data_IF_112561436815
#
_entry.id   IF_112561436815
#
_cell.length_a   1.000
_cell.length_b   1.000
_cell.length_c   1.000
_cell.angle_alpha   90.00
_cell.angle_beta   90.00
_cell.angle_gamma   90.00
#
_symmetry.space_group_name_H-M   'P 1'
#
loop_
_entity.id
_entity.type
_entity.pdbx_description
1 polymer ?
#
# COMPACT_ATOMS: atom_id res chain seq x y z
N UNK A 1 1.16 -4.72 22.36
CA UNK A 1 1.61 -3.57 22.69
C UNK A 1 0.85 -1.87 22.70
N UNK A 2 0.01 -1.68 23.38
CA UNK A 2 -0.65 -0.46 24.08
C UNK A 2 0.36 0.68 23.88
N UNK A 3 1.77 0.66 23.02
CA UNK A 3 2.16 1.60 22.55
C UNK A 3 1.65 3.12 21.90
N UNK A 4 0.65 2.83 20.96
CA UNK A 4 0.54 3.48 19.70
C UNK A 4 -1.28 3.04 19.50
N UNK A 5 -2.04 3.88 18.95
CA UNK A 5 -2.95 3.46 18.10
C UNK A 5 -3.58 2.64 17.60
N UNK A 6 -4.09 1.65 17.38
CA UNK A 6 -4.06 0.56 16.36
C UNK A 6 -5.19 0.27 15.90
N UNK A 7 -5.73 0.94 14.92
CA UNK A 7 -6.99 0.41 14.00
C UNK A 7 -6.56 -0.29 12.79
N UNK A 8 -7.79 -1.59 12.65
CA UNK A 8 -7.38 -2.33 10.85
C UNK A 8 -8.07 -1.61 10.15
N UNK A 9 -7.92 -1.34 9.02
CA UNK A 9 -8.96 -1.28 8.08
C UNK A 9 -8.65 -1.98 6.63
N UNK A 10 -9.93 -2.45 5.91
CA UNK A 10 -9.51 -3.37 4.66
C UNK A 10 -8.46 -2.08 4.09
N UNK A 11 -7.69 -3.14 3.08
CA UNK A 11 -6.35 -1.95 2.34
C UNK A 11 -7.12 -1.38 1.39
N UNK A 12 -7.86 -2.14 0.63
CA UNK A 12 -8.77 -1.56 -0.46
C UNK A 12 -9.02 -0.34 -0.39
N UNK A 13 -9.99 0.00 1.25
CA UNK A 13 -10.34 1.65 1.50
C UNK A 13 -9.37 2.44 2.11
N UNK A 14 -8.16 1.71 2.81
CA UNK A 14 -6.82 2.55 2.98
C UNK A 14 -6.98 3.12 1.53
N UNK A 15 -6.76 2.58 0.86
CA UNK A 15 -6.03 3.30 -1.00
C UNK A 15 -7.18 4.08 -1.18
N UNK A 16 -8.47 3.55 -1.08
CA UNK A 16 -9.26 4.69 -1.69
C UNK A 16 -10.04 6.06 -1.27
N UNK A 17 -9.22 5.61 0.39
CA UNK A 17 -9.28 6.61 1.59
C UNK A 17 -7.87 8.01 1.38
N UNK A 18 -6.51 7.30 0.91
CA UNK A 18 -5.56 8.19 0.32
C UNK A 18 -5.91 9.47 -0.99
N UNK A 19 -6.78 8.45 -1.39
CA UNK A 19 -7.37 9.20 -2.86
C UNK A 19 -8.03 10.18 -2.67
N UNK A 20 -9.57 10.12 -1.63
CA UNK A 20 -10.05 11.19 -1.77
C UNK A 20 -9.73 12.07 -0.50
N UNK A 21 -8.85 11.98 -0.11
CA UNK A 21 -7.96 13.09 1.19
C UNK A 21 -7.31 13.66 -0.06
N UNK A 22 -6.42 13.36 -1.04
CA UNK A 22 -5.64 14.05 -2.05
C UNK A 22 -6.61 14.97 -2.69
N UNK A 23 -7.92 14.20 -3.02
CA UNK A 23 -9.11 15.39 -3.75
C UNK A 23 -9.66 15.79 -2.73
N UNK A 24 -9.44 16.64 -1.37
CA UNK A 24 -9.79 17.15 -0.17
C UNK A 24 -11.11 16.89 -0.02
N UNK A 25 -11.76 15.49 -0.02
CA UNK A 25 -12.80 14.80 0.43
C UNK A 25 -12.68 14.98 1.55
N UNK A 26 -13.73 14.71 2.86
CA UNK A 26 -13.95 14.18 4.04
C UNK A 26 -13.52 12.90 4.67
N UNK A 27 -13.54 12.08 3.11
CA UNK A 27 -13.57 10.74 3.45
C UNK A 27 -13.57 9.92 2.42
N UNK A 28 -14.40 8.53 2.73
CA UNK A 28 -14.63 7.72 1.76
C UNK A 28 -16.18 7.02 2.08
N UNK A 29 -16.65 7.05 1.36
CA UNK A 29 -17.86 5.94 1.39
C UNK A 29 -17.91 4.53 0.66
N UNK A 30 -18.30 3.31 1.16
CA UNK A 30 -18.73 2.02 0.80
C UNK A 30 -19.18 0.65 1.58
N UNK A 31 -19.54 0.14 1.36
CA UNK A 31 -20.44 -0.71 1.65
C UNK A 31 -19.68 -1.64 2.37
N UNK A 32 -17.88 -2.03 2.12
CA UNK A 32 -16.64 -2.44 2.83
C UNK A 32 -16.89 -2.48 4.06
N UNK A 33 -17.03 -3.81 4.81
CA UNK A 33 -16.49 -3.94 6.54
C UNK A 33 -17.67 -3.60 7.19
N UNK A 34 -19.11 -3.37 6.20
CA UNK A 34 -20.61 -3.17 7.12
C UNK A 34 -20.63 -4.80 7.38
N UNK A 35 -21.36 -4.86 8.82
CA UNK A 35 -21.26 -6.09 9.53
C UNK A 35 -20.26 -6.76 9.76
N UNK A 36 -18.81 -6.53 9.86
CA UNK A 36 -17.32 -6.96 10.42
C UNK A 36 -17.26 -5.99 11.76
N UNK A 37 -15.79 -6.73 12.28
CA UNK A 37 -15.61 -6.41 13.32
C UNK A 37 -14.64 -4.85 12.89
N UNK A 38 -14.86 -4.47 11.81
CA UNK A 38 -14.57 -2.67 11.19
C UNK A 38 -15.88 -1.77 11.57
N UNK A 39 -16.85 -2.31 11.55
CA UNK A 39 -18.07 -1.81 11.56
C UNK A 39 -18.16 -1.33 13.26
N UNK A 40 -18.35 0.67 13.55
CA UNK A 40 -18.41 0.74 14.72
C UNK A 40 -19.54 0.17 15.57
N UNK A 41 -20.32 -0.86 15.35
CA UNK A 41 -21.64 -1.00 15.71
C UNK A 41 -20.58 -2.35 16.33
N UNK A 42 -19.87 -3.19 15.85
CA UNK A 42 -19.24 -3.73 16.24
C UNK A 42 -18.32 -3.42 17.67
N UNK A 43 -16.69 -2.87 16.70
CA UNK A 43 -15.65 -3.08 17.36
C UNK A 43 -15.06 -2.17 16.71
N UNK A 44 -15.69 -1.53 15.57
CA UNK A 44 -14.56 -0.34 15.09
C UNK A 44 -12.92 -0.32 14.38
N UNK A 45 -12.70 -1.53 14.24
CA UNK A 45 -11.56 -2.04 14.10
C UNK A 45 -10.68 -1.42 15.20
N UNK A 46 -10.90 -1.30 16.39
CA UNK A 46 -10.33 -0.73 17.01
C UNK A 46 -9.24 -2.41 17.39
N UNK A 47 -7.79 -2.27 17.91
CA UNK A 47 -7.11 -3.42 18.12
C UNK A 47 -6.46 -3.22 18.97
N UNK A 48 -6.34 -2.77 20.14
CA UNK A 48 -5.63 -2.62 21.40
C UNK A 48 -6.46 -1.96 22.10
N UNK A 49 -6.08 -2.07 23.52
CA UNK A 49 -6.84 -1.39 24.63
C UNK A 49 -6.92 0.00 24.67
N UNK A 50 -5.77 0.70 24.22
CA UNK A 50 -5.71 1.90 23.94
C UNK A 50 -6.70 2.48 23.12
N UNK A 51 -6.82 2.24 21.94
CA UNK A 51 -7.93 2.73 20.88
C UNK A 51 -9.36 2.22 21.12
N UNK A 52 -10.14 1.16 22.23
CA UNK A 52 -11.28 0.84 22.59
C UNK A 52 -11.96 1.78 23.46
N UNK A 53 -11.27 3.25 24.22
CA UNK A 53 -12.07 4.18 24.39
C UNK A 53 -11.86 5.07 23.62
N UNK A 54 -11.40 5.14 22.78
CA UNK A 54 -11.33 6.30 21.94
C UNK A 54 -12.26 6.44 20.60
N UNK A 55 -13.10 7.36 20.25
CA UNK A 55 -13.78 7.79 18.96
C UNK A 55 -13.35 6.82 17.86
N UNK A 56 -14.23 6.43 17.03
CA UNK A 56 -14.68 5.66 15.75
C UNK A 56 -14.05 6.60 15.07
N UNK A 57 -12.85 5.57 13.95
CA UNK A 57 -12.68 6.56 12.67
C UNK A 57 -13.50 6.01 11.19
N UNK A 58 -14.37 5.55 11.68
CA UNK A 58 -15.37 5.43 10.72
C UNK A 58 -17.04 5.43 11.26
N UNK A 59 -17.59 5.78 10.49
CA UNK A 59 -19.20 5.90 11.13
C UNK A 59 -20.39 4.91 9.65
N UNK A 60 -21.80 4.41 9.83
CA UNK A 60 -22.49 3.95 8.87
C UNK A 60 -23.06 5.18 8.90
N UNK A 61 -23.61 5.26 7.90
CA UNK A 61 -24.65 5.99 7.08
C UNK A 61 -25.51 5.76 6.12
N UNK A 62 -26.62 6.43 6.20
CA UNK A 62 -28.25 5.73 5.32
C UNK A 62 -27.84 6.64 4.11
N UNK A 63 -28.04 6.41 2.61
CA UNK A 63 -28.09 7.11 1.69
C UNK A 63 -29.52 5.89 0.96
N UNK A 64 -30.64 7.29 0.31
CA UNK A 64 -31.50 6.23 -0.39
C UNK A 64 -32.18 5.11 0.39
N UNK A 65 -31.92 4.65 1.86
CA UNK A 65 -32.19 3.60 2.15
C UNK A 65 -31.32 2.44 2.48
N UNK A 66 -30.08 2.75 1.99
CA UNK A 66 -29.23 1.55 1.96
C UNK A 66 -27.64 2.29 2.73
N UNK A 67 -27.43 1.08 3.61
CA UNK A 67 -25.98 1.54 4.92
C UNK A 67 -25.13 1.65 4.29
N UNK A 68 -24.20 2.42 4.49
CA UNK A 68 -22.96 2.76 3.72
C UNK A 68 -22.11 2.60 5.09
N UNK A 69 -20.37 2.41 4.84
CA UNK A 69 -19.51 2.65 6.12
C UNK A 69 -19.20 3.86 5.17
N UNK A 70 -18.57 4.94 5.93
CA UNK A 70 -18.13 6.11 5.99
C UNK A 70 -16.57 6.07 6.60
N UNK A 71 -15.77 6.54 5.78
CA UNK A 71 -14.14 5.82 6.76
C UNK A 71 -13.73 7.23 6.43
N UNK A 72 -13.17 8.16 8.14
CA UNK A 72 -13.09 9.06 8.21
C UNK A 72 -11.61 9.31 7.28
N UNK A 73 -11.17 10.78 6.65
CA UNK A 73 -9.80 11.30 6.35
C UNK A 73 -9.20 11.21 8.57
N UNK A 74 -7.66 11.12 8.12
CA UNK A 74 -6.88 11.04 8.62
C UNK A 74 -5.72 12.05 8.41
N UNK A 75 -5.29 13.17 9.36
CA UNK A 75 -4.18 14.21 8.82
C UNK A 75 -2.71 13.16 8.93
N UNK A 76 -2.42 13.73 7.82
CA UNK A 76 -0.69 12.63 7.77
C UNK A 76 0.31 13.79 7.46
N UNK A 77 1.26 13.73 9.08
CA UNK A 77 2.46 14.25 8.89
C UNK A 77 3.88 14.48 8.43
N UNK A 78 3.66 12.50 8.45
CA UNK A 78 4.92 12.26 7.31
C UNK A 78 4.79 11.40 6.64
N UNK A 79 5.10 10.96 5.12
CA UNK A 79 4.89 10.05 4.54
C UNK A 79 6.03 9.28 4.17
N UNK A 80 6.35 8.29 4.57
CA UNK A 80 7.42 7.40 4.18
C UNK A 80 7.54 6.90 2.93
N UNK A 81 8.39 6.97 1.59
CA UNK A 81 7.65 5.94 0.76
C UNK A 81 9.63 5.74 -0.01
N UNK A 82 9.08 4.67 -0.93
CA UNK A 82 10.31 3.92 -1.04
C UNK A 82 10.53 4.17 -2.89
N UNK A 83 11.16 4.21 -3.18
CA UNK A 83 11.24 4.01 -4.88
C UNK A 83 12.91 3.67 -5.80
N UNK A 84 12.71 3.35 -6.86
CA UNK A 84 14.05 2.72 -7.19
C UNK A 84 15.07 3.62 -7.27
N UNK A 85 15.00 4.48 -8.45
CA UNK A 85 15.87 5.41 -8.45
C UNK A 85 15.24 7.00 -8.39
N UNK A 86 15.53 8.22 -7.98
CA UNK A 86 15.42 9.46 -8.24
C UNK A 86 16.42 10.15 -8.98
N UNK A 87 16.10 11.19 -10.02
CA UNK A 87 16.98 12.23 -9.76
C UNK A 87 17.40 13.51 -9.21
N UNK A 88 18.33 14.43 -9.47
CA UNK A 88 18.81 15.65 -8.46
C UNK A 88 17.81 16.30 -8.01
N UNK A 89 16.28 16.13 -9.18
CA UNK A 89 15.63 17.15 -9.00
C UNK A 89 14.02 16.08 -7.68
N UNK A 90 14.46 14.97 -7.28
CA UNK A 90 13.96 13.96 -6.98
C UNK A 90 12.22 13.15 -7.33
N UNK A 91 12.91 13.32 -8.53
CA UNK A 91 11.53 12.85 -9.85
C UNK A 91 12.13 10.80 -9.47
N UNK A 92 10.91 10.39 -8.83
CA UNK A 92 11.09 9.17 -8.23
C UNK A 92 10.55 8.15 -9.22
N UNK A 93 10.82 7.15 -9.41
CA UNK A 93 10.75 6.03 -9.98
C UNK A 93 10.46 4.97 -9.07
N UNK A 94 9.75 3.64 -9.83
CA UNK A 94 9.23 2.48 -9.10
C UNK A 94 9.81 1.55 -9.91
N UNK A 95 10.30 1.81 -11.16
CA UNK A 95 10.52 0.60 -12.10
C UNK A 95 10.84 -0.32 -11.47
N UNK A 96 11.60 -0.70 -10.89
CA UNK A 96 12.16 -2.06 -10.07
C UNK A 96 11.20 -2.45 -8.59
N UNK A 97 10.24 -2.02 -8.29
CA UNK A 97 9.76 -2.53 -6.99
C UNK A 97 8.32 -3.06 -7.68
N UNK A 98 8.33 -4.23 -6.86
CA UNK A 98 7.20 -5.48 -7.60
C UNK A 98 5.97 -4.78 -7.59
N UNK A 99 5.28 -3.84 -7.07
CA UNK A 99 4.07 -3.01 -6.49
C UNK A 99 4.34 -1.80 -6.42
N UNK A 100 3.85 -1.00 -6.71
CA UNK A 100 3.19 0.37 -6.72
C UNK A 100 2.64 1.14 -5.67
N UNK A 101 1.25 0.06 -5.63
CA UNK A 101 0.58 0.04 -4.69
C UNK A 101 -0.01 1.77 -4.50
N UNK A 102 -0.05 2.09 -3.50
CA UNK A 102 -0.84 3.69 -3.12
C UNK A 102 0.15 4.59 -3.04
N UNK A 103 1.14 4.65 -3.25
CA UNK A 103 2.59 5.56 -3.41
C UNK A 103 2.01 6.97 -3.71
N UNK A 104 1.36 7.15 -4.42
CA UNK A 104 1.54 8.68 -5.34
C UNK A 104 0.57 9.16 -4.42
N UNK A 105 -0.95 8.56 -4.37
CA UNK A 105 -2.00 9.07 -3.35
C UNK A 105 -1.64 9.03 -2.02
N UNK A 106 -0.87 8.09 -1.34
CA UNK A 106 -0.30 8.84 -0.02
C UNK A 106 0.43 9.95 0.25
N UNK A 107 1.39 10.08 -1.00
CA UNK A 107 1.99 11.42 -0.79
C UNK A 107 0.87 13.08 -0.92
N UNK A 108 -0.05 12.58 -2.18
CA UNK A 108 -1.05 13.63 -2.75
C UNK A 108 -1.52 13.70 -1.11
N UNK A 109 -1.93 12.82 -0.46
CA UNK A 109 -2.60 13.12 0.85
C UNK A 109 -2.02 13.69 1.62
N UNK A 110 -0.60 13.28 1.81
CA UNK A 110 -0.01 13.63 2.99
C UNK A 110 0.79 15.28 2.81
N UNK A 111 0.73 15.87 1.10
CA UNK A 111 1.20 16.87 1.26
C UNK A 111 -0.27 18.03 1.39
N UNK A 112 -1.26 17.33 1.25
CA UNK A 112 -2.64 18.40 1.49
C UNK A 112 -2.89 18.80 2.92
N UNK A 113 -2.76 18.04 3.81
CA UNK A 113 -2.20 18.36 5.41
C UNK A 113 -0.85 19.29 5.74
N UNK A 114 -0.38 19.20 4.31
CA UNK A 114 1.44 20.06 4.81
C UNK A 114 2.05 19.53 5.21
N UNK A 115 2.23 17.85 5.41
CA UNK A 115 2.92 16.81 5.91
C UNK A 115 4.17 16.66 4.98
N UNK A 116 5.48 15.98 5.09
CA UNK A 116 6.71 15.69 4.85
C UNK A 116 6.70 14.59 4.15
N UNK A 117 7.30 14.32 3.28
CA UNK A 117 7.28 13.05 1.89
C UNK A 117 8.69 13.22 2.14
N UNK A 118 9.46 11.47 2.32
CA UNK A 118 10.58 11.32 2.83
C UNK A 118 10.72 10.33 1.64
N UNK A 119 11.54 9.84 0.75
CA UNK A 119 11.96 8.83 -0.22
C UNK A 119 12.98 8.05 -0.17
N UNK A 120 12.90 6.86 0.36
CA UNK A 120 14.11 6.25 0.13
C UNK A 120 14.79 5.63 -1.36
N UNK A 121 15.79 5.46 -1.78
CA UNK A 121 16.90 5.14 -3.05
C UNK A 121 17.17 4.20 -3.07
N UNK A 122 17.91 3.85 -3.93
CA UNK A 122 19.15 2.77 -4.62
C UNK A 122 20.11 3.88 -4.83
N UNK A 123 19.87 4.82 -5.81
CA UNK A 123 20.74 5.60 -6.75
C UNK A 123 19.73 7.33 -7.08
N UNK A 124 20.90 8.46 -7.07
CA UNK A 124 20.52 9.40 -7.75
C UNK A 124 20.87 9.70 -9.35
N UNK A 125 20.18 9.66 -9.79
CA UNK A 125 20.86 9.76 -11.46
C UNK A 125 20.69 11.08 -11.34
N UNK A 126 21.24 11.54 -12.55
CA UNK A 126 21.34 13.24 -13.11
C UNK A 126 19.86 13.42 -13.81
N UNK A 127 19.82 14.87 -13.52
CA UNK A 127 18.95 15.42 -14.14
C UNK A 127 18.59 15.52 -15.43
N UNK A 128 17.49 15.17 -15.77
CA UNK A 128 16.90 14.79 -16.75
C UNK A 128 17.16 13.27 -17.90
N UNK A 129 18.09 12.26 -16.74
CA UNK A 129 18.28 11.01 -17.49
C UNK A 129 17.37 10.15 -17.43
N UNK A 130 15.72 10.38 -16.40
CA UNK A 130 15.10 9.17 -16.21
C UNK A 130 13.73 10.11 -17.38
N UNK A 131 13.66 8.74 -17.83
CA UNK A 131 12.41 8.74 -18.74
C UNK A 131 11.20 9.62 -17.64
N UNK A 132 10.85 10.43 -18.68
CA UNK A 132 8.55 11.45 -17.72
C UNK A 132 8.25 9.82 -17.67
N UNK A 133 7.64 8.92 -18.49
CA UNK A 133 6.62 8.48 -18.17
C UNK A 133 6.95 7.34 -16.81
N UNK A 134 8.54 7.12 -16.49
CA UNK A 134 8.57 6.29 -15.32
C UNK A 134 8.67 7.11 -14.14
N UNK A 135 8.63 8.02 -14.41
CA UNK A 135 8.28 9.10 -13.06
C UNK A 135 6.88 9.01 -12.45
N UNK A 136 7.09 8.55 -10.79
CA UNK A 136 6.03 7.76 -10.56
C UNK A 136 5.22 8.55 -9.55
N UNK A 137 6.45 9.66 -8.96
CA UNK A 137 6.11 10.63 -8.09
C UNK A 137 7.20 11.59 -8.49
N UNK A 138 6.66 13.13 -9.27
CA UNK A 138 6.91 14.07 -9.38
C UNK A 138 8.09 14.82 -8.15
N UNK A 139 9.41 15.07 -8.37
CA UNK A 139 10.02 15.70 -7.40
C UNK A 139 9.58 16.76 -6.59
N UNK A 140 8.48 17.62 -7.21
CA UNK A 140 7.78 18.80 -6.38
C UNK A 140 7.22 18.32 -5.09
N UNK A 141 7.20 16.52 -4.62
CA UNK A 141 6.03 16.49 -3.81
C UNK A 141 6.77 15.55 -3.12
N UNK A 142 8.25 15.86 -3.29
CA UNK A 142 9.51 15.01 -2.68
C UNK A 142 9.93 15.82 -1.71
N UNK A 143 10.37 15.75 -0.36
CA UNK A 143 10.84 17.00 1.08
C UNK A 143 12.16 16.24 0.85
N UNK A 144 12.41 15.47 1.17
CA UNK A 144 13.75 14.60 1.52
C UNK A 144 13.83 13.07 0.78
N UNK A 145 15.01 13.24 0.43
CA UNK A 145 15.80 11.68 -0.43
C UNK A 145 16.72 11.02 0.26
N UNK A 146 16.44 9.88 0.91
CA UNK A 146 17.26 9.16 1.49
C UNK A 146 18.27 7.98 0.39
N UNK A 147 19.03 8.08 0.04
CA UNK A 147 19.98 7.16 -0.75
C UNK A 147 20.31 6.18 0.12
N UNK A 148 19.80 4.92 -0.02
CA UNK A 148 20.47 3.46 1.23
C UNK A 148 21.67 3.17 0.59
N UNK A 149 22.69 3.29 1.90
CA UNK A 149 23.55 3.02 1.65
C UNK A 149 24.11 1.33 0.88
N UNK A 150 23.81 0.41 1.46
CA UNK A 150 23.55 -0.64 1.12
C UNK A 150 22.45 -1.35 1.16
N UNK A 151 21.67 -0.91 -0.34
CA UNK A 151 20.66 -1.36 -0.94
C UNK A 151 20.50 -3.66 -1.46
N UNK A 152 21.37 -4.00 -1.42
CA UNK A 152 21.79 -5.29 -1.41
C UNK A 152 20.69 -6.23 0.26
N UNK A 153 21.03 -5.24 1.36
CA UNK A 153 20.81 -5.14 2.58
C UNK A 153 19.00 -4.77 3.29
N UNK A 154 19.28 -3.62 3.06
CA UNK A 154 18.26 -2.00 3.03
C UNK A 154 17.15 -2.00 2.43
N UNK A 155 17.38 -2.35 0.99
CA UNK A 155 16.02 -2.29 -0.01
C UNK A 155 16.33 -3.42 -0.70
N UNK A 156 15.39 -4.18 -0.34
CA UNK A 156 15.16 -5.57 -0.59
C UNK A 156 13.49 -5.66 -1.08
N UNK A 157 13.17 -6.44 -2.27
CA UNK A 157 11.88 -7.14 -2.42
C UNK A 157 11.39 -7.40 -1.62
N UNK A 158 11.69 -8.78 -0.49
CA UNK A 158 11.64 -9.28 -0.06
C UNK A 158 12.28 -9.42 1.42
N UNK A 159 12.39 -10.29 2.33
CA UNK A 159 13.37 -10.50 3.16
C UNK A 159 14.39 -11.08 2.83
N UNK A 160 14.58 -11.60 1.81
CA UNK A 160 15.43 -12.63 1.30
C UNK A 160 15.96 -12.10 0.24
N UNK A 161 15.39 -11.55 -0.67
CA UNK A 161 15.47 -11.16 -2.14
C UNK A 161 16.00 -9.98 -2.12
N UNK A 162 16.58 -9.52 -2.99
CA UNK A 162 17.24 -8.05 -2.94
C UNK A 162 16.87 -7.79 -4.34
N UNK A 163 16.65 -8.53 -5.25
CA UNK A 163 15.98 -7.81 -6.51
C UNK A 163 15.63 -9.34 -6.85
N UNK A 164 14.51 -9.41 -8.03
CA UNK A 164 14.17 -10.68 -8.88
C UNK A 164 12.87 -9.89 -10.26
N UNK A 165 13.90 -9.73 -11.30
CA UNK A 165 12.94 -9.08 -12.28
C UNK A 165 11.65 -9.60 -12.55
N UNK A 166 11.67 -10.75 -12.40
CA UNK A 166 10.42 -11.66 -12.81
C UNK A 166 9.10 -10.87 -12.10
N UNK A 167 9.59 -10.31 -10.72
CA UNK A 167 8.42 -9.70 -10.17
C UNK A 167 8.02 -8.27 -10.63
N UNK A 168 9.18 -7.84 -11.25
CA UNK A 168 8.67 -6.47 -11.98
C UNK A 168 7.81 -6.85 -13.80
N UNK A 169 8.24 -7.86 -13.99
CA UNK A 169 7.97 -8.01 -15.25
C UNK A 169 9.04 -7.92 -16.29
N UNK A 170 10.35 -7.77 -15.92
CA UNK A 170 11.37 -7.70 -17.26
C UNK A 170 12.11 -9.00 -17.05
N UNK A 171 11.41 -10.05 -16.64
CA UNK A 171 11.47 -11.33 -17.13
C UNK A 171 10.07 -12.40 -17.07
N UNK A 172 9.95 -12.67 -17.97
CA UNK A 172 8.64 -13.91 -18.07
C UNK A 172 9.05 -15.43 -17.42
N UNK A 173 9.42 -16.45 -16.26
CA UNK A 173 9.51 -16.93 -15.88
C UNK A 173 8.76 -18.62 -16.39
N UNK A 174 9.29 -19.17 -17.16
CA UNK A 174 7.77 -20.27 -17.71
C UNK A 174 7.36 -21.10 -16.48
N UNK A 175 6.40 -21.56 -16.56
CA UNK A 175 5.84 -22.39 -15.58
C UNK A 175 6.43 -23.57 -15.36
N UNK A 176 6.89 -24.40 -16.17
CA UNK A 176 8.17 -25.49 -16.26
C UNK A 176 9.52 -25.32 -15.69
N UNK A 177 9.68 -23.98 -15.32
CA UNK A 177 11.09 -23.66 -14.27
C UNK A 177 10.67 -23.16 -12.61
N UNK A 178 9.75 -23.39 -12.41
CA UNK A 178 9.21 -23.19 -10.55
C UNK A 178 9.19 -24.64 -10.31
N UNK A 179 10.16 -24.86 -9.38
CA UNK A 179 10.28 -25.59 -9.10
C UNK A 179 9.07 -26.06 -7.66
N UNK A 180 8.62 -27.27 -7.93
CA UNK A 180 7.08 -27.38 -6.58
C UNK A 180 7.54 -27.56 -5.22
N UNK A 181 6.50 -26.61 -4.56
CA UNK A 181 6.88 -26.70 -3.10
C UNK A 181 6.97 -27.90 -2.68
N UNK A 182 7.91 -27.61 -1.74
CA UNK A 182 8.31 -28.77 -0.79
C UNK A 182 6.54 -29.43 -0.16
N UNK A 183 6.76 -30.72 0.14
CA UNK A 183 5.01 -31.47 0.73
C UNK A 183 5.21 -30.77 2.09
N UNK A 184 4.40 -30.14 2.66
CA UNK A 184 3.92 -29.50 4.21
C UNK A 184 2.31 -29.04 4.36
N UNK A 185 2.23 -28.74 4.82
CA UNK A 185 1.13 -28.52 5.86
C UNK A 185 0.18 -27.12 4.54
N UNK A 186 1.27 -26.34 3.71
CA UNK A 186 1.44 -25.01 3.18
C UNK A 186 0.49 -25.67 1.95
N UNK A 187 1.27 -26.59 1.66
CA UNK A 187 1.14 -27.23 0.51
C UNK A 187 -0.32 -27.89 0.24
N UNK A 188 -0.93 -29.16 1.07
CA UNK A 188 -1.93 -29.41 0.92
C UNK A 188 -2.75 -29.04 0.98
N UNK A 189 -3.18 -27.40 2.32
CA UNK A 189 -4.26 -26.36 2.09
C UNK A 189 -4.10 -26.07 0.70
N UNK A 190 -2.95 -25.96 -0.08
CA UNK A 190 -3.05 -25.43 -1.47
C UNK A 190 -3.60 -25.81 -2.22
N UNK A 191 -3.12 -27.40 -2.29
CA UNK A 191 -4.14 -28.35 -3.30
C UNK A 191 -5.29 -28.61 -2.91
N UNK A 192 -5.95 -28.67 -1.44
CA UNK A 192 -7.62 -28.48 -1.41
C UNK A 192 -7.79 -27.08 -2.10
N UNK A 193 -7.16 -25.94 -1.49
CA UNK A 193 -7.99 -25.22 -2.22
C UNK A 193 -7.91 -24.97 -4.06
N UNK A 194 -7.13 -25.43 -4.49
CA UNK A 194 -7.31 -25.75 -6.18
C UNK A 194 -8.07 -26.72 -6.76
N UNK A 195 -8.52 -27.71 -5.68
CA UNK A 195 -10.17 -28.14 -5.93
C UNK A 195 -11.30 -27.16 -5.99
N UNK A 196 -11.39 -26.23 -5.55
CA UNK A 196 -12.33 -25.24 -5.81
C UNK A 196 -12.08 -24.14 -7.16
N UNK A 197 -11.11 -24.26 -7.98
CA UNK A 197 -10.62 -23.89 -9.55
C UNK A 197 -11.11 -24.34 -10.39
N UNK A 198 -11.86 -23.96 -11.37
CA UNK A 198 -12.41 -24.50 -12.62
C UNK A 198 -11.90 -23.46 -13.85
N UNK A 199 -12.26 -24.20 -14.71
CA UNK A 199 -11.53 -23.12 -16.13
C UNK A 199 -12.39 -21.97 -16.69
N UNK A 200 -11.73 -20.78 -16.59
CA UNK A 200 -11.99 -19.21 -16.81
C UNK A 200 -12.31 -18.98 -15.20
N UNK A 201 -12.25 -19.56 -14.31
CA UNK A 201 -12.44 -18.65 -13.07
C UNK A 201 -12.02 -17.35 -12.82
N UNK A 202 -12.15 -16.34 -12.66
CA UNK A 202 -11.57 -15.26 -11.68
C UNK A 202 -11.04 -15.37 -10.52
N UNK A 203 -9.81 -15.28 -9.77
CA UNK A 203 -9.28 -15.55 -8.41
C UNK A 203 -8.70 -14.31 -8.35
N UNK A 204 -9.08 -13.72 -6.80
CA UNK A 204 -8.33 -12.39 -6.58
C UNK A 204 -7.80 -12.99 -5.00
#
# INVERSE_FOLDING_TARGET
NNQVEAYCLPQGQIAQLYRSMACGLPGKMSKVGLGTFIDPRVEGGKMNDRTKPLPDISEVIEIHGEEYMFYHEVPIDVCLIRGTVCDEMGNLTTTDEAMKLEVFNAVLATKRYGGKVVAQVREVAETGTINPKDVTVPGVFIDEVVVCPNPEEDHRMTSSIYFDPSYVGKLRVPQSAVEPAPFNERKFIARRGCEELYPGCVVN
#
